data_IF_151297786200
#
_entry.id   IF_151297786200
#
_cell.length_a   1.000
_cell.length_b   1.000
_cell.length_c   1.000
_cell.angle_alpha   90.00
_cell.angle_beta   90.00
_cell.angle_gamma   90.00
#
_symmetry.space_group_name_H-M   'P 1'
#
loop_
_entity.id
_entity.type
_entity.pdbx_description
1 polymer ?
#
# COMPACT_ATOMS: atom_id res chain seq x y z
N UNK A 1 -19.14 0.24 -21.84
CA UNK A 1 -19.52 -0.94 -21.12
C UNK A 1 -18.07 -0.30 -20.08
N UNK A 2 -17.91 -0.46 -19.20
CA UNK A 2 -17.47 -0.13 -17.78
C UNK A 2 -16.74 -1.42 -17.34
N UNK A 3 -15.48 -1.93 -17.47
CA UNK A 3 -14.99 -2.77 -17.42
C UNK A 3 -14.76 -2.86 -15.38
N UNK A 4 -16.07 -4.12 -15.14
CA UNK A 4 -15.77 -4.23 -13.52
C UNK A 4 -14.83 -3.83 -12.73
N UNK A 5 -14.78 -3.36 -11.81
CA UNK A 5 -13.26 -3.31 -10.81
C UNK A 5 -13.67 -4.12 -9.82
N UNK A 6 -12.25 -4.94 -9.68
CA UNK A 6 -12.05 -5.71 -8.78
C UNK A 6 -12.34 -5.49 -7.73
N UNK A 7 -12.47 -4.32 -7.20
CA UNK A 7 -12.42 -3.39 -5.84
C UNK A 7 -13.91 -3.71 -5.51
N UNK A 8 -14.28 -4.38 -4.17
CA UNK A 8 -15.14 -5.03 -3.33
C UNK A 8 -15.73 -3.70 -2.65
N UNK A 9 -14.74 -2.69 -2.11
CA UNK A 9 -15.28 -1.42 -1.75
C UNK A 9 -15.22 -0.22 -2.38
N UNK A 10 -16.17 0.49 -2.90
CA UNK A 10 -16.13 1.27 -4.43
C UNK A 10 -15.89 2.31 -3.64
N UNK A 11 -16.07 2.93 -2.26
CA UNK A 11 -15.14 4.35 -1.75
C UNK A 11 -14.87 5.40 -2.79
N UNK A 12 -13.79 4.12 -3.13
CA UNK A 12 -12.60 5.68 -4.57
C UNK A 12 -13.49 5.63 -5.65
N UNK A 13 -14.28 5.05 -5.96
CA UNK A 13 -14.60 4.54 -7.65
C UNK A 13 -15.87 5.45 -7.32
N UNK A 14 -16.45 5.44 -6.16
CA UNK A 14 -18.28 5.96 -6.51
C UNK A 14 -17.64 8.04 -5.83
N UNK A 15 -16.23 8.22 -5.80
CA UNK A 15 -15.51 9.73 -5.80
C UNK A 15 -14.92 10.18 -6.45
N UNK A 16 -14.56 9.46 -7.79
CA UNK A 16 -14.55 9.81 -8.91
C UNK A 16 -14.60 10.64 -9.57
N UNK A 17 -13.92 11.37 -10.69
CA UNK A 17 -14.69 12.27 -11.38
C UNK A 17 -15.78 12.19 -12.13
N UNK A 18 -16.74 12.94 -13.13
CA UNK A 18 -17.70 12.63 -14.06
C UNK A 18 -16.61 12.02 -15.24
N UNK A 19 -17.06 10.97 -15.86
CA UNK A 19 -16.45 10.42 -17.14
C UNK A 19 -15.64 11.66 -18.27
N UNK A 20 -16.16 12.79 -18.32
CA UNK A 20 -16.16 13.93 -19.54
C UNK A 20 -15.19 14.41 -19.33
N UNK A 21 -15.24 14.90 -17.98
CA UNK A 21 -13.31 14.97 -17.25
C UNK A 21 -12.55 14.18 -16.92
N UNK A 22 -12.71 12.86 -17.18
CA UNK A 22 -11.14 12.09 -17.72
C UNK A 22 -10.44 12.61 -18.62
N UNK A 23 -8.91 12.56 -18.89
CA UNK A 23 -8.18 12.45 -19.63
C UNK A 23 -8.22 11.50 -20.60
N UNK A 24 -8.25 11.83 -21.93
CA UNK A 24 -8.22 10.86 -22.86
C UNK A 24 -6.62 10.20 -22.28
N UNK A 25 -6.39 8.50 -21.89
CA UNK A 25 -5.73 8.35 -21.54
C UNK A 25 -4.93 7.38 -22.83
N UNK A 26 -4.01 7.69 -23.26
CA UNK A 26 -3.68 7.32 -24.85
C UNK A 26 -1.86 6.15 -24.68
N UNK A 27 -2.39 4.72 -25.16
CA UNK A 27 -1.19 3.45 -24.54
C UNK A 27 -0.79 2.77 -26.03
N UNK A 28 0.03 4.20 -26.68
CA UNK A 28 0.53 4.00 -27.92
C UNK A 28 1.78 2.96 -27.94
N UNK A 29 2.15 2.60 -27.14
CA UNK A 29 3.41 1.67 -27.04
C UNK A 29 2.65 0.46 -26.34
N UNK A 30 3.42 -0.81 -27.16
CA UNK A 30 2.61 -1.94 -26.80
C UNK A 30 3.17 -2.45 -25.34
N UNK A 31 3.95 -2.09 -24.76
CA UNK A 31 4.45 -1.99 -23.06
C UNK A 31 3.52 -1.78 -22.30
N UNK A 32 3.25 -0.54 -22.89
CA UNK A 32 1.78 0.01 -21.98
C UNK A 32 0.80 -0.08 -21.93
N UNK A 33 0.60 -1.11 -22.74
CA UNK A 33 -0.90 -2.24 -23.51
C UNK A 33 -0.62 -3.24 -21.83
N UNK A 34 -1.80 -3.01 -20.50
CA UNK A 34 -1.74 -3.72 -19.47
C UNK A 34 -3.13 -4.06 -20.03
N UNK A 35 -3.55 -5.35 -19.42
CA UNK A 35 -4.66 -6.24 -19.25
C UNK A 35 -5.57 -5.01 -18.55
N UNK A 36 -6.71 -5.17 -18.44
CA UNK A 36 -8.05 -4.51 -17.82
C UNK A 36 -8.08 -4.61 -16.04
N UNK A 37 -7.91 -6.18 -15.84
CA UNK A 37 -7.28 -6.43 -14.57
C UNK A 37 -6.24 -7.39 -14.84
N UNK A 38 -5.72 -6.38 -13.97
CA UNK A 38 -3.89 -6.59 -13.45
C UNK A 38 -3.63 -6.06 -12.13
N UNK A 39 -2.80 -6.82 -11.48
CA UNK A 39 -2.30 -6.64 -10.07
C UNK A 39 -0.62 -6.39 -10.77
N UNK A 40 -0.26 -4.60 -9.78
CA UNK A 40 1.03 -4.23 -10.15
C UNK A 40 2.29 -5.09 -9.62
N UNK A 41 1.35 -5.34 -8.36
CA UNK A 41 2.81 -5.97 -7.59
C UNK A 41 3.02 -7.43 -8.46
N UNK A 42 1.96 -8.61 -9.06
CA UNK A 42 2.32 -9.51 -9.37
C UNK A 42 3.07 -9.82 -10.73
N UNK A 43 3.04 -8.29 -11.51
CA UNK A 43 3.63 -8.41 -13.00
C UNK A 43 4.75 -7.65 -12.16
N UNK A 44 5.33 -6.87 -11.03
CA UNK A 44 6.74 -6.39 -10.72
C UNK A 44 7.48 -7.74 -9.94
N UNK A 45 6.76 -8.57 -8.96
CA UNK A 45 7.50 -9.72 -8.16
C UNK A 45 7.23 -10.89 -8.87
N UNK A 46 6.11 -11.22 -9.52
CA UNK A 46 5.79 -12.97 -9.46
C UNK A 46 6.44 -13.02 -10.86
N UNK A 47 6.30 -12.16 -11.72
CA UNK A 47 6.42 -11.73 -13.23
C UNK A 47 8.23 -12.47 -13.29
N UNK A 48 9.34 -11.22 -11.97
CA UNK A 48 10.27 -11.66 -11.66
C UNK A 48 11.41 -12.70 -12.13
N UNK A 49 10.52 -14.08 -11.38
CA UNK A 49 11.02 -15.30 -11.55
C UNK A 49 11.05 -15.86 -13.25
N UNK A 50 10.01 -15.52 -13.63
CA UNK A 50 9.66 -16.27 -15.05
C UNK A 50 10.80 -15.46 -16.22
N UNK A 51 11.18 -13.89 -15.54
CA UNK A 51 12.56 -14.06 -16.32
C UNK A 51 13.61 -13.68 -15.48
N UNK A 52 13.81 -14.65 -14.88
CA UNK A 52 15.60 -14.87 -14.48
C UNK A 52 15.79 -14.07 -13.42
N UNK A 53 14.80 -13.22 -12.58
CA UNK A 53 15.69 -11.90 -11.85
C UNK A 53 15.70 -12.25 -10.44
N UNK A 54 15.34 -13.43 -10.12
CA UNK A 54 14.88 -13.96 -8.34
C UNK A 54 15.44 -13.60 -7.53
N UNK A 55 16.93 -13.67 -8.09
CA UNK A 55 18.15 -13.07 -7.44
C UNK A 55 18.76 -11.98 -7.85
N UNK A 56 18.09 -11.29 -8.50
CA UNK A 56 18.93 -9.97 -8.80
C UNK A 56 18.53 -8.93 -7.20
N UNK A 57 19.22 -8.10 -6.84
CA UNK A 57 19.05 -6.98 -5.75
C UNK A 57 17.62 -5.90 -6.26
N UNK A 58 16.79 -5.74 -5.37
CA UNK A 58 15.45 -4.80 -5.75
C UNK A 58 15.32 -3.49 -4.50
N UNK A 59 15.19 -3.98 -3.38
CA UNK A 59 15.66 -3.04 -2.73
C UNK A 59 16.70 -3.26 -1.84
N UNK A 60 17.19 -1.19 -2.04
CA UNK A 60 18.81 -1.60 -1.27
C UNK A 60 18.61 -0.44 0.41
N UNK A 61 19.04 -0.58 1.27
CA UNK A 61 19.45 0.31 2.30
C UNK A 61 21.19 0.44 2.58
N UNK A 62 21.66 1.30 3.62
CA UNK A 62 23.24 1.42 3.58
C UNK A 62 23.59 -0.59 4.33
N UNK A 63 22.49 -0.57 5.14
CA UNK A 63 22.31 -1.95 5.73
C UNK A 63 22.00 -3.32 5.59
N UNK A 64 21.04 -3.27 4.29
CA UNK A 64 20.60 -4.50 4.07
C UNK A 64 20.00 -4.48 2.45
N UNK A 65 19.90 -5.28 1.74
CA UNK A 65 19.98 -5.60 0.24
C UNK A 65 18.72 -6.80 0.42
N UNK A 66 17.45 -6.53 -0.05
CA UNK A 66 16.57 -7.85 -0.51
C UNK A 66 16.34 -7.85 -2.13
N UNK A 67 16.59 -9.16 -2.36
CA UNK A 67 16.52 -9.12 -4.07
C UNK A 67 15.05 -9.54 -4.48
N UNK A 68 14.21 -9.80 -5.43
CA UNK A 68 12.92 -9.98 -6.04
C UNK A 68 12.30 -11.13 -4.88
N UNK A 69 13.04 -12.31 -4.82
CA UNK A 69 12.49 -13.57 -4.66
C UNK A 69 11.95 -13.20 -3.01
N UNK A 70 13.67 -12.44 -2.26
CA UNK A 70 13.09 -12.33 -0.25
C UNK A 70 12.19 -10.94 0.09
N UNK A 71 11.85 -10.40 -1.36
CA UNK A 71 11.09 -8.82 -1.40
C UNK A 71 10.14 -9.81 -1.61
N UNK A 72 9.67 -10.97 -2.28
CA UNK A 72 8.33 -10.53 -2.98
C UNK A 72 7.76 -11.85 -1.74
N UNK A 73 8.88 -12.64 -0.84
CA UNK A 73 8.06 -13.35 -0.02
C UNK A 73 7.86 -12.45 1.13
N UNK A 74 8.46 -11.18 2.09
CA UNK A 74 8.06 -10.05 3.26
C UNK A 74 6.94 -9.96 2.12
N UNK A 75 6.54 -9.20 0.77
CA UNK A 75 5.21 -8.63 0.45
C UNK A 75 3.85 -9.77 0.67
N UNK A 76 4.10 -10.89 0.00
CA UNK A 76 2.93 -11.75 0.10
C UNK A 76 2.35 -12.30 2.04
N UNK A 77 3.46 -12.63 2.93
CA UNK A 77 3.30 -12.53 3.98
C UNK A 77 2.52 -11.20 4.51
N UNK A 78 3.14 -9.73 4.72
CA UNK A 78 1.81 -8.50 4.79
C UNK A 78 0.71 -8.56 4.07
N UNK A 79 0.89 -9.23 3.10
CA UNK A 79 -0.37 -8.87 1.85
C UNK A 79 -1.48 -9.86 2.91
N UNK A 80 -1.13 -11.27 2.48
CA UNK A 80 -2.28 -12.05 3.46
C UNK A 80 -2.51 -12.03 5.14
N UNK A 81 -1.82 -11.34 5.89
CA UNK A 81 -1.70 -10.69 7.25
C UNK A 81 -3.33 -9.72 6.92
N UNK A 82 -2.74 -8.64 5.98
CA UNK A 82 -3.98 -7.30 5.83
C UNK A 82 -5.16 -7.84 4.66
N UNK A 83 -5.34 -9.48 4.46
CA UNK A 83 -6.04 -9.51 3.87
C UNK A 83 -6.93 -10.68 4.37
N UNK A 84 -5.82 -11.45 5.41
CA UNK A 84 -6.63 -12.76 6.18
C UNK A 84 -7.26 -12.50 7.53
N UNK A 85 -6.10 -11.78 8.16
CA UNK A 85 -5.81 -11.62 9.50
C UNK A 85 -6.64 -10.70 9.98
N UNK A 86 -6.34 -9.24 9.47
CA UNK A 86 -7.43 -7.96 9.41
C UNK A 86 -8.41 -8.15 8.69
N UNK A 87 -8.96 -9.11 7.81
CA UNK A 87 -10.06 -9.20 6.83
C UNK A 87 -10.06 -8.02 5.71
N UNK A 88 -9.56 -7.61 5.77
CA UNK A 88 -9.35 -6.39 4.98
C UNK A 88 -9.88 -6.52 3.51
N UNK A 89 -11.13 -5.79 2.53
CA UNK A 89 -11.19 -6.01 1.33
C UNK A 89 -10.77 -5.20 0.38
N UNK A 90 -10.42 -6.33 -1.07
CA UNK A 90 -10.07 -5.08 -1.87
C UNK A 90 -10.85 -3.47 -2.16
N UNK A 91 -9.99 -2.78 -2.66
CA UNK A 91 -10.83 -1.14 -2.57
C UNK A 91 -10.30 -0.64 -1.52
N UNK A 92 -10.68 -1.31 -0.04
CA UNK A 92 -10.40 -0.40 1.99
C UNK A 92 -8.75 0.17 1.37
N UNK A 93 -9.06 1.39 1.95
CA UNK A 93 -7.72 2.47 1.97
C UNK A 93 -6.92 1.78 3.09
N UNK A 94 -5.72 2.18 2.90
CA UNK A 94 -4.49 1.40 3.94
C UNK A 94 -3.41 3.00 3.93
N UNK A 95 -3.69 4.16 5.05
CA UNK A 95 -3.02 4.93 5.23
C UNK A 95 -1.35 4.25 5.75
N UNK A 96 -0.45 4.91 4.81
CA UNK A 96 1.07 4.58 4.68
C UNK A 96 1.83 5.91 5.69
N UNK A 97 2.14 5.67 6.93
CA UNK A 97 3.43 6.97 7.22
C UNK A 97 4.42 6.15 7.25
N UNK A 98 5.66 7.25 6.79
CA UNK A 98 6.82 6.71 7.09
C UNK A 98 7.81 7.27 5.77
N UNK A 99 9.32 7.61 6.39
CA UNK A 99 10.12 8.45 5.26
C UNK A 99 10.16 6.56 3.86
N UNK A 100 11.54 7.14 3.81
CA UNK A 100 11.95 6.67 2.28
C UNK A 100 13.04 5.23 3.09
N UNK A 101 12.05 3.69 2.93
CA UNK A 101 12.61 2.76 3.83
C UNK A 101 12.63 1.60 3.11
N UNK A 102 13.36 0.63 3.23
CA UNK A 102 12.69 -0.83 3.08
C UNK A 102 11.14 -0.96 3.33
N UNK A 103 11.12 -1.03 4.83
CA UNK A 103 9.76 -1.01 5.14
C UNK A 103 8.79 -0.15 5.27
N UNK A 104 9.01 1.03 4.50
CA UNK A 104 7.83 1.76 3.72
C UNK A 104 7.90 0.95 2.36
N UNK A 105 8.35 0.78 1.40
CA UNK A 105 8.43 0.03 0.07
C UNK A 105 8.01 -0.98 0.34
N UNK A 106 8.28 -2.23 1.01
CA UNK A 106 7.16 -3.64 1.53
C UNK A 106 5.63 -3.16 1.91
N UNK A 107 5.52 -2.10 3.09
CA UNK A 107 4.27 -1.66 3.33
C UNK A 107 3.13 -1.46 1.87
N UNK A 108 3.65 -0.57 1.14
CA UNK A 108 3.44 0.03 -0.30
C UNK A 108 2.96 -0.85 -0.92
N UNK A 109 4.11 -2.28 -1.50
CA UNK A 109 3.78 -3.04 -1.92
C UNK A 109 2.72 -4.19 -1.47
N UNK A 110 2.44 -4.39 -0.18
CA UNK A 110 1.70 -5.78 0.18
C UNK A 110 0.17 -5.13 0.05
N UNK A 111 0.41 -3.49 0.56
CA UNK A 111 -0.76 -3.05 0.26
C UNK A 111 -1.82 -3.05 -1.09
N UNK A 112 -0.51 -2.95 -2.05
CA UNK A 112 -1.26 -3.06 -3.58
C UNK A 112 -1.55 -4.19 -3.67
N UNK A 113 -0.57 -5.51 -3.12
CA UNK A 113 -0.64 -6.59 -3.65
C UNK A 113 -2.35 -7.19 -2.75
N UNK A 114 -2.62 -7.24 -1.95
CA UNK A 114 -3.76 -7.63 -1.53
C UNK A 114 -4.72 -6.48 -1.98
N UNK A 115 -4.55 -6.10 -3.71
CA UNK A 115 -5.79 -5.46 -3.51
C UNK A 115 -6.24 -3.95 -3.07
N UNK A 116 -5.80 -3.58 -2.11
CA UNK A 116 -5.99 -2.51 -1.38
C UNK A 116 -5.33 -1.00 -1.80
N UNK A 117 -6.12 0.36 -1.49
CA UNK A 117 -5.45 1.60 -2.05
C UNK A 117 -4.69 2.11 -1.05
N UNK A 118 -3.60 2.00 -1.49
CA UNK A 118 -2.19 2.98 -0.19
C UNK A 118 -2.41 4.67 -0.57
N UNK A 119 -2.88 4.91 0.84
CA UNK A 119 -2.83 6.52 0.86
C UNK A 119 -1.53 6.83 1.89
N UNK A 120 -0.52 7.43 0.84
CA UNK A 120 0.90 7.35 1.42
C UNK A 120 0.59 9.41 1.79
N UNK A 121 1.73 9.77 3.21
CA UNK A 121 1.72 10.55 3.68
C UNK A 121 2.94 11.10 4.29
N UNK A 122 3.31 12.36 3.92
CA UNK A 122 4.56 13.00 4.31
C UNK A 122 4.77 12.83 5.59
N UNK A 123 6.24 12.04 6.14
CA UNK A 123 6.52 11.99 7.43
C UNK A 123 6.02 12.94 8.72
N UNK A 124 6.43 14.85 7.64
CA UNK A 124 6.13 15.80 8.39
C UNK A 124 5.02 16.13 9.04
N UNK A 125 3.98 15.43 8.71
CA UNK A 125 2.62 15.87 9.15
C UNK A 125 2.37 15.46 10.63
N UNK A 126 1.32 16.85 10.99
CA UNK A 126 0.96 16.71 12.54
C UNK A 126 0.08 15.93 12.89
N UNK A 127 -0.99 15.83 13.97
CA UNK A 127 -1.91 15.05 13.97
C UNK A 127 -3.00 15.81 13.43
N UNK A 128 -3.24 17.48 13.00
CA UNK A 128 -4.67 17.70 12.69
C UNK A 128 -4.32 18.06 11.16
N UNK A 129 -3.18 17.85 10.18
CA UNK A 129 -2.92 17.32 9.00
C UNK A 129 -3.76 16.06 8.77
N UNK A 130 -2.78 15.16 9.88
CA UNK A 130 -3.07 13.32 9.37
C UNK A 130 -4.54 13.60 9.82
N UNK A 131 -5.37 14.57 10.68
CA UNK A 131 -6.90 14.33 10.59
C UNK A 131 -7.50 14.32 9.54
N UNK A 132 -7.03 15.73 8.71
CA UNK A 132 -7.86 15.97 6.91
C UNK A 132 -7.74 15.00 6.36
N UNK A 133 -6.24 14.12 5.84
CA UNK A 133 -6.18 13.17 5.29
C UNK A 133 -7.01 11.97 5.59
N UNK A 134 -7.17 11.58 6.86
CA UNK A 134 -8.01 10.72 7.75
C UNK A 134 -9.65 10.66 7.19
N UNK A 135 -10.32 12.05 7.49
CA UNK A 135 -11.56 12.27 7.44
C UNK A 135 -11.58 12.22 6.02
N UNK A 136 -10.49 12.65 4.89
CA UNK A 136 -11.27 12.37 3.36
C UNK A 136 -10.82 11.02 3.00
N UNK A 137 -9.53 10.34 3.36
CA UNK A 137 -9.48 9.03 2.56
C UNK A 137 -10.60 8.25 3.74
N UNK A 138 -10.68 8.13 4.41
CA UNK A 138 -11.69 7.02 5.30
C UNK A 138 -10.48 5.28 5.45
N UNK A 139 -9.26 5.74 6.05
CA UNK A 139 -8.81 4.77 6.20
C UNK A 139 -9.05 3.93 6.96
N UNK A 140 -9.20 2.59 6.68
CA UNK A 140 -9.83 1.23 8.01
C UNK A 140 -8.72 0.75 8.76
N UNK A 141 -6.89 1.07 7.59
CA UNK A 141 -6.15 0.50 8.43
C UNK A 141 -4.95 1.64 8.53
N UNK A 142 -3.75 1.49 9.14
CA UNK A 142 -2.55 2.48 8.74
C UNK A 142 -1.57 1.49 9.01
N UNK A 143 -0.45 1.36 8.19
CA UNK A 143 1.13 1.29 8.41
C UNK A 143 2.07 2.06 8.46
N UNK A 144 2.39 2.13 10.09
CA UNK A 144 3.34 3.59 10.48
C UNK A 144 4.47 2.98 10.99
N UNK A 145 5.87 3.77 10.37
CA UNK A 145 7.08 4.05 11.29
C UNK A 145 7.06 4.17 12.87
N UNK A 146 7.35 3.17 13.33
CA UNK A 146 7.19 3.09 14.83
C UNK A 146 7.63 4.53 15.09
N UNK A 147 8.70 5.72 14.90
CA UNK A 147 8.96 6.74 15.08
C UNK A 147 7.93 7.68 14.76
N UNK A 148 6.51 7.69 13.97
CA UNK A 148 5.66 9.15 13.44
C UNK A 148 4.78 8.72 14.49
N UNK A 149 4.67 7.51 15.47
CA UNK A 149 3.33 6.69 15.72
C UNK A 149 2.35 7.85 16.38
N UNK A 150 3.14 8.43 17.23
CA UNK A 150 2.42 9.59 18.20
C UNK A 150 1.23 10.51 18.01
N UNK A 151 2.05 10.97 16.27
CA UNK A 151 0.95 11.86 15.84
C UNK A 151 -0.26 11.77 15.22
N UNK A 152 0.10 9.72 14.93
CA UNK A 152 -0.94 9.15 14.10
C UNK A 152 -1.86 8.95 15.24
N UNK A 153 -1.92 8.31 16.46
CA UNK A 153 -2.61 8.02 17.38
C UNK A 153 -3.27 9.36 18.06
N UNK A 154 -2.64 10.45 17.70
CA UNK A 154 -3.78 11.10 18.24
C UNK A 154 -4.64 11.92 17.50
N UNK A 155 -4.52 11.21 16.09
CA UNK A 155 -4.92 11.69 14.96
C UNK A 155 -6.40 10.48 15.09
N UNK A 156 -5.82 9.43 15.17
CA UNK A 156 -7.10 8.19 15.48
C UNK A 156 -7.97 8.51 16.66
N UNK A 157 -7.65 8.96 17.50
CA UNK A 157 -8.67 9.23 18.34
C UNK A 157 -9.74 10.14 17.94
N UNK A 158 -9.91 10.48 17.08
CA UNK A 158 -11.06 11.18 16.48
C UNK A 158 -11.71 10.43 15.20
N UNK A 159 -11.27 9.52 14.85
CA UNK A 159 -11.58 8.15 13.83
C UNK A 159 -11.75 6.83 14.14
N UNK A 160 -12.76 6.69 14.70
CA UNK A 160 -12.47 5.31 15.19
C UNK A 160 -13.09 4.04 14.54
N UNK A 161 -13.19 4.53 12.86
CA UNK A 161 -12.95 3.38 11.45
C UNK A 161 -11.55 3.24 11.22
N UNK A 162 -10.86 3.87 11.67
CA UNK A 162 -9.08 3.71 11.57
C UNK A 162 -8.97 2.71 12.62
N UNK A 163 -9.66 1.07 12.36
CA UNK A 163 -9.21 0.44 13.51
C UNK A 163 -8.01 -0.68 13.63
N UNK A 164 -7.22 -0.67 13.14
CA UNK A 164 -5.62 -1.05 12.74
C UNK A 164 -4.49 0.02 12.75
N UNK A 165 -3.79 -0.53 13.48
CA UNK A 165 -2.36 0.13 13.28
C UNK A 165 -1.32 -0.50 13.41
N UNK A 166 -0.98 -0.75 12.30
CA UNK A 166 0.75 -1.54 12.00
C UNK A 166 1.40 -0.91 12.35
N UNK A 167 3.19 -1.39 12.55
CA UNK A 167 3.83 -0.97 12.73
C UNK A 167 5.52 -1.22 12.11
N UNK A 168 6.53 -0.89 11.22
CA UNK A 168 7.39 -0.95 10.61
C UNK A 168 8.60 -0.09 11.54
N UNK A 169 10.30 -0.55 11.36
CA UNK A 169 11.40 0.20 12.73
C UNK A 169 10.67 0.00 14.09
N UNK A 170 10.55 -0.95 14.30
CA UNK A 170 10.40 -0.84 15.52
C UNK A 170 11.13 -1.93 16.17
N UNK A 171 12.35 -1.22 17.34
CA UNK A 171 13.02 -2.34 17.48
C UNK A 171 12.66 -3.61 18.41
N UNK A 172 12.38 -3.69 19.00
CA UNK A 172 11.88 -4.09 20.44
C UNK A 172 10.55 -4.83 20.27
N UNK A 173 9.59 -4.52 18.56
CA UNK A 173 8.49 -5.50 18.89
C UNK A 173 8.65 -6.44 17.88
N UNK A 174 8.37 -7.61 18.11
CA UNK A 174 8.41 -9.09 16.72
C UNK A 174 7.30 -9.12 16.10
N UNK A 175 6.42 -8.25 16.14
CA UNK A 175 5.18 -7.97 15.20
C UNK A 175 5.72 -6.69 14.12
N UNK A 176 7.06 -6.63 14.09
CA UNK A 176 7.94 -5.30 13.17
C UNK A 176 7.30 -5.78 11.78
N UNK A 177 6.67 -5.29 11.07
CA UNK A 177 7.13 -5.75 9.28
C UNK A 177 8.48 -5.15 8.82
N UNK A 178 9.01 -4.99 9.69
CA UNK A 178 10.96 -4.78 9.11
C UNK A 178 11.62 -5.84 8.57
#
# INVERSE_FOLDING_TARGET
MTTPSAQTDRFVHDRLPPRDQWPELRYDLPELRIADQANLVERLLDGAAARGWADRPLLRSPQITFTYAETRERVDRIANYLAHELKLEPGNRVLLRGGNSIGMALSWLAVVKAGLIAVATMPLLRATELSKVIDKAQPVAAICDARLLQELEQAQQAFPALQHVLRFNSPDDPSDLG
#
